data_IF_437999755133
#
_entry.id   IF_437999755133
#
_cell.length_a   1.000
_cell.length_b   1.000
_cell.length_c   1.000
_cell.angle_alpha   90.00
_cell.angle_beta   90.00
_cell.angle_gamma   90.00
#
_symmetry.space_group_name_H-M   'P 1'
#
loop_
_entity.id
_entity.type
_entity.pdbx_description
1 polymer ?
#
# COMPACT_ATOMS: atom_id res chain seq x y z
N UNK A 1 12.14 21.70 -22.74
CA UNK A 1 11.57 20.59 -22.60
C UNK A 1 11.16 19.74 -21.45
N UNK A 2 12.60 19.91 -21.07
CA UNK A 2 12.51 18.51 -19.72
C UNK A 2 12.05 19.13 -18.30
N UNK A 3 11.86 20.32 -18.16
CA UNK A 3 11.06 20.70 -17.00
C UNK A 3 9.55 20.80 -16.59
N UNK A 4 8.91 20.54 -18.08
CA UNK A 4 7.47 20.26 -18.11
C UNK A 4 7.65 18.73 -17.88
N UNK A 5 8.03 17.68 -18.15
CA UNK A 5 7.72 16.56 -18.07
C UNK A 5 8.16 16.39 -16.44
N UNK A 6 9.31 16.54 -16.02
CA UNK A 6 9.70 16.70 -14.42
C UNK A 6 8.46 17.46 -13.56
N UNK A 7 7.82 18.17 -13.98
CA UNK A 7 6.86 18.60 -13.26
C UNK A 7 5.68 18.12 -13.59
N UNK A 8 4.82 17.03 -14.80
CA UNK A 8 4.12 16.65 -14.72
C UNK A 8 3.66 15.28 -14.46
N UNK A 9 5.06 14.47 -14.23
CA UNK A 9 5.53 13.39 -13.23
C UNK A 9 5.50 13.30 -11.93
N UNK A 10 5.98 14.61 -11.64
CA UNK A 10 5.93 15.69 -9.79
C UNK A 10 4.52 15.22 -9.57
N UNK A 11 3.54 15.92 -10.47
CA UNK A 11 2.01 16.16 -10.28
C UNK A 11 1.14 14.64 -10.37
N UNK A 12 1.27 14.00 -10.72
CA UNK A 12 0.93 12.24 -11.00
C UNK A 12 1.48 11.41 -9.72
N UNK A 13 2.81 11.79 -9.03
CA UNK A 13 2.96 11.36 -8.04
C UNK A 13 2.66 12.26 -6.82
N UNK A 14 2.40 13.00 -6.81
CA UNK A 14 2.00 13.92 -5.91
C UNK A 14 0.51 13.79 -5.91
N UNK A 15 -0.41 13.09 -6.70
CA UNK A 15 -1.72 12.72 -6.52
C UNK A 15 -2.08 11.18 -6.93
N UNK A 16 -2.52 10.44 -7.65
CA UNK A 16 -3.54 9.56 -7.18
C UNK A 16 -2.34 7.99 -7.21
N UNK A 17 -1.19 8.33 -8.11
CA UNK A 17 -0.70 7.04 -8.04
C UNK A 17 0.34 7.17 -6.83
N UNK A 18 0.74 8.64 -6.00
CA UNK A 18 1.34 8.29 -4.87
C UNK A 18 0.57 7.51 -3.68
N UNK A 19 -0.39 8.25 -3.56
CA UNK A 19 -1.72 7.60 -2.88
C UNK A 19 -1.77 5.99 -3.26
N UNK A 20 -1.67 5.41 -4.46
CA UNK A 20 -1.76 3.95 -4.54
C UNK A 20 -0.45 3.41 -3.95
N UNK A 21 0.72 3.84 -4.89
CA UNK A 21 2.01 3.65 -4.13
C UNK A 21 1.88 2.92 -2.70
N UNK A 22 2.07 4.28 -1.61
CA UNK A 22 1.66 4.15 -0.33
C UNK A 22 0.81 3.26 0.05
N UNK A 23 -0.37 2.57 -1.03
CA UNK A 23 -1.36 1.95 -0.12
C UNK A 23 -0.57 0.67 -0.44
N UNK A 24 -0.11 0.06 -1.36
CA UNK A 24 0.25 -1.08 -1.97
C UNK A 24 0.98 -1.37 -0.49
N UNK A 25 2.79 -0.74 -0.81
CA UNK A 25 3.74 -0.32 -0.23
C UNK A 25 3.83 -1.08 1.28
N UNK A 26 2.66 -0.20 2.05
CA UNK A 26 2.20 -0.44 3.42
C UNK A 26 1.72 -1.22 3.62
N UNK A 27 0.94 -1.50 3.35
CA UNK A 27 0.17 -3.18 2.92
C UNK A 27 0.91 -4.22 2.72
N UNK A 28 1.94 -4.15 2.07
CA UNK A 28 3.06 -5.45 1.85
C UNK A 28 4.18 -5.25 3.05
N UNK A 29 4.46 -4.08 3.60
CA UNK A 29 4.76 -4.06 4.99
C UNK A 29 4.18 -4.65 6.16
N UNK A 30 3.02 -4.11 6.15
CA UNK A 30 2.31 -4.63 6.95
C UNK A 30 1.65 -6.31 7.14
N UNK A 31 2.03 -6.86 6.00
CA UNK A 31 1.74 -8.15 5.75
C UNK A 31 2.68 -9.00 6.32
N UNK A 32 3.79 -8.29 6.28
CA UNK A 32 4.97 -9.19 6.15
C UNK A 32 5.60 -8.84 7.50
N UNK A 33 5.24 -8.06 8.41
CA UNK A 33 5.41 -7.81 9.65
C UNK A 33 4.11 -8.91 10.45
N UNK A 34 3.17 -8.86 9.90
CA UNK A 34 1.76 -9.34 10.85
C UNK A 34 2.02 -11.23 10.31
N UNK A 35 2.31 -11.49 9.25
CA UNK A 35 2.14 -12.96 8.55
C UNK A 35 3.69 -13.40 8.79
N UNK A 36 4.45 -13.11 8.44
CA UNK A 36 5.66 -13.04 8.18
C UNK A 36 6.82 -12.80 8.94
N UNK A 37 6.48 -12.27 10.76
CA UNK A 37 7.63 -12.00 11.34
C UNK A 37 8.54 -11.01 11.18
N UNK A 38 8.36 -10.02 9.72
CA UNK A 38 9.42 -9.05 9.18
C UNK A 38 10.30 -9.76 8.20
N UNK A 39 10.62 -11.60 8.25
CA UNK A 39 11.50 -12.52 7.73
C UNK A 39 11.20 -12.77 6.06
N UNK A 40 9.67 -12.24 5.83
CA UNK A 40 9.51 -12.90 4.83
C UNK A 40 8.35 -11.61 3.84
N UNK A 41 8.31 -12.30 2.27
CA UNK A 41 7.48 -11.38 1.60
C UNK A 41 6.22 -12.69 1.76
N UNK A 42 5.00 -11.18 1.90
CA UNK A 42 3.49 -12.21 1.41
C UNK A 42 3.50 -12.65 -0.21
N UNK A 43 3.03 -13.27 -0.19
CA UNK A 43 2.37 -14.13 -1.94
C UNK A 43 0.91 -14.20 -1.97
N UNK A 44 0.74 -14.50 -3.32
CA UNK A 44 -0.72 -14.98 -3.36
C UNK A 44 -0.78 -16.82 -3.05
N UNK A 45 -1.52 -17.01 -2.46
CA UNK A 45 -1.73 -18.20 -1.86
C UNK A 45 -2.32 -19.30 -3.14
N UNK A 46 -2.96 -18.44 -4.23
CA UNK A 46 -3.03 -19.03 -5.48
C UNK A 46 -3.25 -17.70 -6.53
N UNK A 47 -2.13 -17.93 -7.54
CA UNK A 47 -1.54 -17.09 -8.42
C UNK A 47 -2.57 -17.30 -9.60
N UNK A 48 -3.50 -17.64 -9.52
CA UNK A 48 -4.85 -17.59 -10.50
C UNK A 48 -5.89 -16.81 -9.59
N UNK A 49 -5.62 -16.39 -8.44
CA UNK A 49 -6.61 -15.86 -8.07
C UNK A 49 -6.86 -14.18 -8.22
N UNK A 50 -7.81 -13.67 -8.24
CA UNK A 50 -7.45 -12.00 -8.39
C UNK A 50 -6.95 -11.25 -7.39
N UNK A 51 -6.60 -11.69 -6.24
CA UNK A 51 -6.58 -10.69 -4.65
C UNK A 51 -5.32 -9.71 -5.37
N UNK A 52 -5.27 -8.90 -4.65
CA UNK A 52 -4.83 -7.38 -4.53
C UNK A 52 -4.15 -7.27 -3.21
N UNK A 53 -3.01 -7.07 -2.64
CA UNK A 53 -2.53 -6.41 -1.44
C UNK A 53 -2.87 -4.91 -1.51
N UNK A 54 -4.03 -4.67 -1.21
CA UNK A 54 -4.45 -3.20 -1.01
C UNK A 54 -4.78 -3.14 0.88
N UNK A 55 -4.30 -1.73 1.30
CA UNK A 55 -5.25 -1.27 2.19
C UNK A 55 -6.43 -1.40 2.34
N UNK A 56 -7.21 -1.46 3.41
CA UNK A 56 -9.04 -1.10 3.51
C UNK A 56 -8.87 0.29 3.42
N UNK A 57 -10.06 1.12 2.26
CA UNK A 57 -10.06 2.43 2.46
C UNK A 57 -10.77 3.02 3.99
N UNK A 58 -11.61 1.84 4.46
CA UNK A 58 -12.07 2.26 6.09
C UNK A 58 -11.88 2.17 6.94
N UNK A 59 -10.43 1.65 6.69
CA UNK A 59 -9.37 1.77 7.81
C UNK A 59 -8.09 2.32 8.13
N UNK A 60 -7.89 2.50 6.94
CA UNK A 60 -6.50 3.35 6.26
C UNK A 60 -6.71 4.61 6.07
N UNK A 61 -6.50 6.09 6.67
CA UNK A 61 -5.98 7.38 5.72
C UNK A 61 -4.70 7.60 5.10
N UNK A 62 -4.40 7.92 4.29
CA UNK A 62 -3.41 8.78 3.77
C UNK A 62 -3.88 9.79 3.75
N UNK A 63 -3.07 11.06 4.22
CA UNK A 63 -2.47 12.26 4.27
C UNK A 63 -1.59 12.83 4.07
N UNK A 64 -1.81 14.36 3.09
CA UNK A 64 -0.34 14.76 2.81
C UNK A 64 0.06 15.39 3.93
N UNK A 65 1.34 15.07 4.27
CA UNK A 65 2.07 15.95 5.79
C UNK A 65 3.57 16.73 4.90
N UNK A 66 3.68 18.14 4.41
CA UNK A 66 4.42 18.60 3.77
C UNK A 66 4.81 17.83 2.23
N UNK A 67 5.90 17.30 2.06
CA UNK A 67 6.40 16.45 0.64
C UNK A 67 6.44 15.16 0.85
N UNK A 68 5.26 14.61 2.36
CA UNK A 68 5.49 13.35 2.05
C UNK A 68 3.92 12.78 2.64
N UNK A 69 3.38 11.69 2.16
CA UNK A 69 2.86 10.72 2.89
C UNK A 69 2.65 10.18 3.53
N UNK A 70 1.59 10.45 4.77
CA UNK A 70 1.55 9.69 6.09
C UNK A 70 0.29 8.93 5.95
N UNK A 71 0.38 7.58 6.50
CA UNK A 71 -0.44 6.69 6.43
C UNK A 71 -0.89 6.49 8.25
N UNK A 72 -2.23 6.51 8.32
CA UNK A 72 -2.95 6.67 9.33
C UNK A 72 -3.92 5.68 9.94
N UNK A 73 -3.94 4.87 10.85
CA UNK A 73 -5.40 3.37 11.20
C UNK A 73 -4.53 2.54 10.61
N UNK A 74 -4.61 1.54 11.34
CA UNK A 74 -4.59 -0.43 11.72
C UNK A 74 -5.77 -0.79 12.76
N UNK A 75 -6.50 -1.81 12.13
CA UNK A 75 -7.34 -2.50 13.10
C UNK A 75 -6.71 -4.34 12.57
N UNK A 76 -6.96 -4.65 13.43
CA UNK A 76 -6.79 -6.66 13.77
C UNK A 76 -7.32 -6.89 12.62
N UNK A 77 -8.72 -6.39 12.34
CA UNK A 77 -9.87 -6.83 10.77
C UNK A 77 -9.04 -7.18 9.91
N UNK A 78 -8.34 -5.48 9.89
CA UNK A 78 -6.99 -5.51 8.55
C UNK A 78 -6.39 -6.83 8.17
N UNK A 79 -5.49 -6.99 9.09
CA UNK A 79 -4.63 -8.01 9.11
C UNK A 79 -5.04 -9.48 8.69
N UNK A 80 -6.45 -9.94 9.66
CA UNK A 80 -7.26 -11.21 9.38
C UNK A 80 -7.72 -10.87 7.38
N UNK A 81 -8.28 -9.84 7.06
CA UNK A 81 -8.45 -9.70 5.80
C UNK A 81 -7.25 -10.13 4.58
N UNK A 82 -6.03 -9.74 5.19
CA UNK A 82 -4.51 -10.56 4.06
C UNK A 82 -4.53 -11.86 4.44
N UNK A 83 -5.05 -12.64 5.60
CA UNK A 83 -4.60 -13.80 6.17
C UNK A 83 -4.87 -14.63 4.76
N UNK A 84 -6.16 -14.62 4.41
CA UNK A 84 -7.11 -15.29 3.68
C UNK A 84 -6.44 -15.84 2.35
N UNK A 85 -6.23 -14.50 1.40
CA UNK A 85 -5.59 -14.89 -0.25
C UNK A 85 -3.95 -14.98 -0.05
N UNK A 86 -3.65 -14.53 0.76
CA UNK A 86 -2.09 -14.05 1.05
C UNK A 86 -1.45 -15.18 1.94
N UNK A 87 -0.23 -15.23 1.91
CA UNK A 87 0.43 -16.07 2.61
C UNK A 87 2.09 -16.09 3.16
#
# INVERSE_FOLDING_TARGET
MFQRNCLAVKKYMDGPLGHYVVNVTSAARLCSKALCETKGQCVRKSPASGAMLHLNPRSFNIHRTGRSLLLTGLTRRDVLHMKGPIL
#
